data_IF_512738282227
#
_entry.id   IF_512738282227
#
_cell.length_a   1.000
_cell.length_b   1.000
_cell.length_c   1.000
_cell.angle_alpha   90.00
_cell.angle_beta   90.00
_cell.angle_gamma   90.00
#
_symmetry.space_group_name_H-M   'P 1'
#
loop_
_entity.id
_entity.type
_entity.pdbx_description
1 polymer ?
#
# COMPACT_ATOMS: atom_id res chain seq x y z
N UNK A 1 -16.92 -22.85 9.52
CA UNK A 1 -15.89 -23.68 8.79
C UNK A 1 -15.88 -24.20 7.48
N UNK A 2 -17.13 -24.26 6.85
CA UNK A 2 -17.35 -24.72 5.63
C UNK A 2 -16.58 -24.39 3.92
N UNK A 3 -16.02 -23.03 4.41
CA UNK A 3 -15.41 -22.52 3.43
C UNK A 3 -14.55 -23.24 2.98
N UNK A 4 -13.61 -23.74 3.53
CA UNK A 4 -11.82 -24.14 3.14
C UNK A 4 -12.90 -25.59 1.98
N UNK A 5 -13.35 -26.45 2.76
CA UNK A 5 -13.74 -27.26 2.23
C UNK A 5 -14.36 -27.63 0.59
N UNK A 6 -15.31 -26.79 0.66
CA UNK A 6 -15.53 -26.21 -0.44
C UNK A 6 -14.93 -25.41 -1.39
N UNK A 7 -13.25 -24.87 -1.45
CA UNK A 7 -12.84 -24.20 -2.42
C UNK A 7 -11.89 -24.97 -3.47
N UNK A 8 -12.17 -24.56 -3.94
CA UNK A 8 -11.03 -25.01 -5.11
C UNK A 8 -10.15 -23.85 -5.32
N UNK A 9 -8.59 -24.02 -4.64
CA UNK A 9 -7.74 -23.04 -4.44
C UNK A 9 -6.84 -23.03 -5.65
N UNK A 10 -6.72 -24.35 -6.56
CA UNK A 10 -6.40 -24.35 -7.52
C UNK A 10 -6.72 -23.45 -8.57
N UNK A 11 -8.01 -23.90 -8.66
CA UNK A 11 -8.54 -23.04 -10.17
C UNK A 11 -8.86 -21.53 -9.76
N UNK A 12 -8.55 -21.04 -8.59
CA UNK A 12 -8.49 -19.70 -8.01
C UNK A 12 -7.33 -18.96 -8.10
N UNK A 13 -6.12 -19.92 -8.15
CA UNK A 13 -4.69 -19.58 -8.37
C UNK A 13 -4.30 -19.26 -9.73
N UNK A 14 -5.05 -19.96 -10.69
CA UNK A 14 -4.64 -19.81 -12.20
C UNK A 14 -6.01 -18.35 -12.56
N UNK A 15 -6.53 -18.07 -11.76
CA UNK A 15 -7.33 -16.75 -12.45
C UNK A 15 -6.86 -15.79 -11.81
N UNK A 16 -5.89 -15.36 -11.17
CA UNK A 16 -5.23 -14.37 -9.98
C UNK A 16 -3.98 -13.94 -11.17
N UNK A 17 -4.25 -12.33 -11.10
CA UNK A 17 -3.34 -11.95 -11.66
C UNK A 17 -1.92 -11.65 -11.44
N UNK A 18 -1.60 -11.15 -9.84
CA UNK A 18 -1.27 -11.17 -9.07
C UNK A 18 -0.40 -12.07 -8.77
N UNK A 19 1.14 -12.95 -8.29
CA UNK A 19 1.69 -13.90 -8.44
C UNK A 19 1.89 -14.05 -6.34
N UNK A 20 1.40 -12.67 -5.65
CA UNK A 20 1.46 -13.14 -4.03
C UNK A 20 0.13 -13.64 -3.80
N UNK A 21 -1.00 -13.60 -4.61
CA UNK A 21 -2.75 -13.48 -4.32
C UNK A 21 -2.32 -14.97 -4.76
N UNK A 22 -1.78 -15.71 -5.70
CA UNK A 22 -1.23 -16.94 -6.52
C UNK A 22 -0.97 -17.70 -5.36
N UNK A 23 0.22 -17.58 -5.09
CA UNK A 23 0.75 -17.79 -3.91
C UNK A 23 0.42 -18.43 -2.35
N UNK A 24 -0.42 -17.19 -2.09
CA UNK A 24 -1.57 -17.62 -0.68
C UNK A 24 -2.67 -18.40 -1.09
N UNK A 25 -3.04 -18.69 -2.41
CA UNK A 25 -3.82 -19.30 -2.71
C UNK A 25 -3.69 -21.12 -2.96
N UNK A 26 -2.17 -21.25 -3.42
CA UNK A 26 -1.49 -22.29 -3.59
C UNK A 26 -1.30 -22.80 -2.16
N UNK A 27 -0.50 -22.34 -1.41
CA UNK A 27 -0.18 -22.49 0.11
C UNK A 27 -2.01 -22.87 0.91
N UNK A 28 -3.05 -22.27 0.58
CA UNK A 28 -4.33 -22.96 1.43
C UNK A 28 -4.66 -23.92 0.48
N UNK A 29 -4.29 -24.55 -1.03
CA UNK A 29 -4.31 -25.49 -1.51
C UNK A 29 -3.69 -26.53 -1.10
N UNK A 30 -2.33 -26.99 -0.82
CA UNK A 30 -1.48 -27.83 -0.17
C UNK A 30 -2.03 -28.23 1.42
N UNK A 31 -2.26 -26.71 2.19
CA UNK A 31 -2.91 -26.89 3.42
C UNK A 31 -4.08 -27.37 3.48
N UNK A 32 -5.32 -27.40 2.50
CA UNK A 32 -6.51 -28.30 2.49
C UNK A 32 -6.37 -29.55 2.30
N UNK A 33 -5.07 -29.59 1.58
CA UNK A 33 -4.80 -31.10 1.16
C UNK A 33 -3.74 -32.12 2.33
N UNK A 34 -3.96 -30.96 3.50
CA UNK A 34 -3.55 -31.69 4.75
C UNK A 34 -1.69 -31.37 4.59
N UNK A 35 -1.22 -30.93 4.55
CA UNK A 35 0.15 -30.42 4.08
C UNK A 35 0.87 -29.56 5.58
N UNK A 36 1.88 -30.14 5.89
CA UNK A 36 1.91 -29.04 7.04
C UNK A 36 2.87 -27.97 5.96
N UNK A 37 2.95 -26.67 7.40
CA UNK A 37 3.29 -25.58 6.74
C UNK A 37 4.63 -25.48 6.78
N UNK A 38 5.32 -26.42 7.32
CA UNK A 38 6.67 -26.80 6.86
C UNK A 38 7.32 -26.94 5.60
N UNK A 39 6.30 -28.37 5.17
CA UNK A 39 6.11 -28.55 3.89
C UNK A 39 5.46 -27.65 2.65
N UNK A 40 4.77 -26.48 3.18
CA UNK A 40 3.90 -26.22 1.99
C UNK A 40 5.36 -24.63 2.06
N UNK A 41 5.95 -24.35 2.82
CA UNK A 41 6.79 -23.16 2.70
C UNK A 41 7.96 -23.67 1.72
N UNK A 42 8.34 -25.23 1.98
CA UNK A 42 9.51 -26.16 0.89
C UNK A 42 8.92 -26.12 -0.54
N UNK A 43 7.51 -26.91 -0.65
CA UNK A 43 7.18 -26.65 -1.98
C UNK A 43 6.82 -25.45 -2.87
N UNK A 44 6.62 -24.05 -1.84
CA UNK A 44 5.87 -23.08 -2.68
C UNK A 44 7.71 -21.92 -2.74
N UNK A 45 8.63 -23.20 -2.05
CA UNK A 45 10.03 -21.66 -2.03
C UNK A 45 10.09 -20.42 -1.35
N UNK A 46 9.14 -20.41 -0.11
CA UNK A 46 8.87 -19.31 0.90
C UNK A 46 8.93 -19.56 1.94
N UNK A 47 9.47 -18.44 2.89
CA UNK A 47 9.47 -18.94 4.65
C UNK A 47 8.11 -19.15 5.24
N UNK A 48 8.14 -20.35 6.56
CA UNK A 48 7.51 -20.93 7.10
C UNK A 48 6.73 -19.69 7.66
N UNK A 49 6.98 -18.63 7.65
CA UNK A 49 6.62 -17.34 8.38
C UNK A 49 5.61 -16.77 7.39
N UNK A 50 5.76 -16.77 6.12
CA UNK A 50 4.85 -15.98 5.67
C UNK A 50 3.43 -17.23 5.23
N UNK A 51 3.93 -18.53 5.06
CA UNK A 51 2.62 -19.72 4.72
C UNK A 51 2.10 -19.43 6.11
N UNK A 52 2.39 -19.51 7.45
CA UNK A 52 1.34 -19.35 8.86
C UNK A 52 0.81 -18.13 9.00
N UNK A 53 1.28 -17.18 8.26
CA UNK A 53 0.52 -15.93 8.37
C UNK A 53 -0.93 -15.98 6.90
N UNK A 54 -0.34 -16.38 5.91
CA UNK A 54 -1.67 -16.77 5.35
C UNK A 54 -2.21 -17.58 5.76
N UNK A 55 -2.47 -18.89 5.87
CA UNK A 55 -3.42 -19.68 6.59
C UNK A 55 -3.98 -18.77 7.57
N UNK A 56 -3.42 -18.13 8.46
CA UNK A 56 -3.83 -18.00 9.59
C UNK A 56 -4.44 -16.28 9.01
N UNK A 57 -4.64 -15.71 8.27
CA UNK A 57 -5.80 -14.77 7.72
C UNK A 57 -6.22 -14.98 7.08
N UNK A 58 -6.26 -15.88 6.31
CA UNK A 58 -7.57 -16.65 6.08
C UNK A 58 -8.80 -17.94 7.07
N UNK A 59 -7.60 -17.96 8.16
CA UNK A 59 -8.99 -18.93 9.05
C UNK A 59 -9.43 -17.46 10.06
N UNK A 60 -9.08 -16.34 9.98
CA UNK A 60 -10.05 -15.61 11.07
C UNK A 60 -10.52 -14.72 9.75
N UNK A 61 -10.21 -14.24 8.83
CA UNK A 61 -10.62 -13.26 8.08
C UNK A 61 -11.05 -13.68 6.45
N UNK A 62 -11.04 -14.63 6.50
CA UNK A 62 -11.18 -15.56 4.63
C UNK A 62 -10.53 -15.00 3.88
N UNK A 63 -11.37 -14.60 2.73
CA UNK A 63 -10.55 -14.46 1.15
C UNK A 63 -9.99 -12.62 1.95
N UNK A 64 -10.83 -12.47 2.71
CA UNK A 64 -10.69 -10.72 2.59
C UNK A 64 -8.96 -10.12 2.75
N UNK A 65 -9.07 -11.33 4.30
CA UNK A 65 -7.38 -11.23 4.86
C UNK A 65 -6.26 -11.24 4.15
N UNK A 66 -6.90 -12.32 2.72
CA UNK A 66 -5.78 -12.20 1.82
C UNK A 66 -5.23 -11.20 0.92
N UNK A 67 -6.07 -10.42 0.76
CA UNK A 67 -6.22 -9.11 -0.42
C UNK A 67 -4.76 -8.66 0.36
N UNK A 68 -4.09 -8.14 -0.82
CA UNK A 68 -3.29 -7.17 -0.48
C UNK A 68 -3.66 -5.72 -0.22
N UNK A 69 -2.78 -5.43 1.18
CA UNK A 69 -3.44 -3.67 1.98
C UNK A 69 -2.40 -2.85 0.76
N UNK A 70 -3.18 -1.87 0.49
CA UNK A 70 -2.35 -0.80 -0.17
C UNK A 70 -1.42 -0.28 -0.01
N UNK A 71 -0.16 -0.80 -0.19
CA UNK A 71 1.26 -0.29 0.14
C UNK A 71 1.05 1.39 0.42
N UNK A 72 1.51 1.54 1.57
CA UNK A 72 1.48 3.24 1.75
C UNK A 72 3.05 3.27 1.43
N UNK A 73 3.08 4.59 0.46
CA UNK A 73 4.41 4.76 -0.05
C UNK A 73 4.56 5.92 1.39
N UNK A 74 5.74 6.55 1.03
CA UNK A 74 6.09 7.27 2.33
C UNK A 74 5.32 8.45 2.50
N UNK A 75 4.53 8.69 3.85
CA UNK A 75 3.65 9.83 4.19
C UNK A 75 3.84 11.12 3.27
N UNK A 76 3.10 11.94 2.79
CA UNK A 76 3.23 13.10 2.73
C UNK A 76 3.94 13.96 3.49
N UNK A 77 4.82 15.34 3.39
CA UNK A 77 5.71 16.04 4.31
C UNK A 77 4.55 17.10 5.04
N UNK A 78 3.66 17.29 4.13
CA UNK A 78 2.52 18.46 4.67
C UNK A 78 1.30 17.59 5.19
N UNK A 79 0.97 17.81 5.72
CA UNK A 79 -1.27 17.59 5.91
C UNK A 79 -1.48 18.15 5.22
N UNK A 80 -2.61 17.65 5.18
CA UNK A 80 -4.24 17.92 4.01
C UNK A 80 -4.53 19.32 4.49
N UNK A 81 -3.90 20.09 5.92
CA UNK A 81 -4.39 21.36 6.01
C UNK A 81 -3.36 22.41 5.95
N UNK A 82 -1.94 21.94 5.52
CA UNK A 82 -1.16 22.49 5.55
C UNK A 82 -1.19 22.69 3.99
N UNK A 83 -1.66 21.77 3.23
CA UNK A 83 -1.76 21.90 1.68
C UNK A 83 -2.51 22.54 1.44
N UNK A 84 -4.08 23.12 2.22
CA UNK A 84 -5.05 23.52 1.93
C UNK A 84 -4.83 25.29 1.79
N UNK A 85 -4.07 25.80 3.22
CA UNK A 85 -3.36 26.26 3.49
C UNK A 85 -2.24 26.93 2.08
N UNK A 86 -1.32 26.28 1.83
CA UNK A 86 -0.47 26.71 0.96
C UNK A 86 -1.29 27.11 -0.60
N UNK A 87 -2.19 25.95 -0.72
CA UNK A 87 -3.05 26.41 -2.15
C UNK A 87 -3.89 27.74 -2.06
N UNK A 88 -4.60 27.62 -1.00
CA UNK A 88 -4.96 29.16 -0.56
C UNK A 88 -3.90 30.27 -0.76
N UNK A 89 -2.27 30.20 0.04
CA UNK A 89 -1.45 31.28 -0.14
C UNK A 89 -1.37 31.09 -1.92
N UNK A 90 -0.81 30.13 -2.77
CA UNK A 90 -0.82 30.30 -3.99
C UNK A 90 -1.70 30.65 -4.85
N UNK A 91 -2.79 30.64 -4.57
CA UNK A 91 -4.08 31.24 -5.42
C UNK A 91 -4.47 32.65 -5.15
N UNK A 92 -4.04 33.48 -4.01
CA UNK A 92 -4.09 34.73 -3.34
C UNK A 92 -3.09 35.45 -4.54
N UNK A 93 -1.65 35.01 -3.90
CA UNK A 93 -0.62 35.58 -5.07
C UNK A 93 -0.74 35.63 -6.45
N UNK A 94 -1.13 34.53 -6.98
CA UNK A 94 -1.58 34.62 -8.38
C UNK A 94 -2.74 35.49 -8.82
N UNK A 95 -3.50 35.98 -7.89
CA UNK A 95 -4.42 37.18 -8.57
C UNK A 95 -4.43 38.49 -8.35
N UNK A 96 -3.17 38.64 -6.94
CA UNK A 96 -2.55 40.17 -6.78
C UNK A 96 -2.04 40.55 -8.03
N UNK A 97 -2.12 42.26 -8.17
CA UNK A 97 -1.96 42.82 -9.20
C UNK A 97 -0.13 43.26 -8.90
N UNK A 98 0.17 42.69 -7.51
CA UNK A 98 1.60 43.64 -7.06
C UNK A 98 2.50 42.42 -7.11
N UNK A 99 2.22 41.20 -7.06
CA UNK A 99 2.82 40.27 -6.75
C UNK A 99 3.71 39.56 -8.22
N UNK A 100 4.48 39.10 -8.28
CA UNK A 100 4.87 38.25 -9.88
C UNK A 100 4.53 36.55 -9.93
N UNK A 101 4.67 36.07 -10.91
CA UNK A 101 4.29 34.71 -10.88
C UNK A 101 5.50 34.04 -9.63
N UNK A 102 4.62 33.25 -8.95
CA UNK A 102 5.50 32.78 -7.72
C UNK A 102 6.53 31.66 -8.46
N UNK A 103 7.39 31.25 -8.05
CA UNK A 103 8.43 30.39 -8.40
C UNK A 103 8.77 29.46 -7.77
N UNK A 104 9.40 27.94 -7.77
CA UNK A 104 9.29 27.00 -6.73
C UNK A 104 10.18 27.66 -5.59
N UNK A 105 11.22 28.66 -5.59
CA UNK A 105 11.91 28.69 -4.32
C UNK A 105 10.69 29.71 -3.58
N UNK A 106 10.17 30.46 -3.62
CA UNK A 106 9.06 31.18 -3.12
C UNK A 106 7.89 30.44 -2.31
N UNK A 107 7.73 28.91 -2.91
CA UNK A 107 6.91 28.06 -2.31
C UNK A 107 7.84 27.51 -1.01
N UNK A 108 8.91 27.03 -1.57
CA UNK A 108 9.89 26.85 -1.01
C UNK A 108 9.93 27.42 0.38
N UNK A 109 10.09 28.30 0.38
CA UNK A 109 10.11 29.60 0.90
C UNK A 109 9.06 29.35 1.83
N UNK A 110 7.93 29.42 1.75
CA UNK A 110 6.61 29.66 2.44
C UNK A 110 6.52 28.11 3.21
N UNK A 111 7.20 27.16 2.64
CA UNK A 111 6.82 25.55 3.31
C UNK A 111 7.90 25.80 4.57
N UNK A 112 9.45 26.49 4.59
CA UNK A 112 10.28 26.36 5.39
C UNK A 112 9.40 27.04 6.27
N UNK A 113 9.38 28.37 5.98
CA UNK A 113 8.94 29.72 7.57
C UNK A 113 7.66 29.00 8.10
N UNK A 114 6.30 28.58 7.41
CA UNK A 114 4.94 28.44 7.85
C UNK A 114 5.49 26.83 8.56
N UNK A 115 5.50 25.82 7.96
CA UNK A 115 5.18 24.13 8.32
C UNK A 115 6.57 23.82 9.18
N UNK A 116 7.99 24.30 8.89
CA UNK A 116 9.25 24.26 9.33
C UNK A 116 9.82 22.41 8.27
N UNK A 117 9.19 22.79 6.93
CA UNK A 117 8.96 21.40 6.19
C UNK A 117 10.30 21.30 4.99
N UNK A 118 11.38 20.46 5.10
CA UNK A 118 12.39 20.96 4.21
C UNK A 118 12.28 19.67 2.69
N UNK A 119 11.58 20.33 1.60
CA UNK A 119 11.53 19.92 0.50
C UNK A 119 12.72 19.47 0.04
N UNK A 120 12.90 18.50 -1.08
CA UNK A 120 14.22 18.64 -1.83
C UNK A 120 13.55 19.98 -2.86
N UNK A 121 14.20 21.06 -3.78
CA UNK A 121 14.09 22.00 -4.75
C UNK A 121 13.19 21.36 -5.86
N UNK A 122 13.87 19.75 -6.53
CA UNK A 122 12.66 19.22 -7.86
C UNK A 122 11.92 18.49 -6.90
N UNK A 123 11.19 18.50 -5.52
CA UNK A 123 9.95 17.84 -4.89
C UNK A 123 8.56 19.14 -5.24
N UNK A 124 9.09 20.42 -5.16
CA UNK A 124 8.11 21.59 -5.25
C UNK A 124 7.64 22.09 -6.98
N UNK A 125 8.20 21.52 -7.94
CA UNK A 125 8.00 21.94 -9.18
C UNK A 125 7.44 20.65 -9.64
#
# INVERSE_FOLDING_TARGET
MDSLNNTDFRKLASQQKTIQMKMRLLALAHFKDGHSRTQIAKYLKVSRTSVNKWVQLFLEEGFEGLKEKPRSGRPAFLTAEQQNQLSEYINKESESSVGGRLVGSDIHNYIVKHFDKHYHPNSIY
#
